data_IF_828634782155
#
_entry.id   IF_828634782155
#
_cell.length_a   1.000
_cell.length_b   1.000
_cell.length_c   1.000
_cell.angle_alpha   90.00
_cell.angle_beta   90.00
_cell.angle_gamma   90.00
#
_symmetry.space_group_name_H-M   'P 1'
#
loop_
_entity.id
_entity.type
_entity.pdbx_description
1 polymer ?
#
# COMPACT_ATOMS: atom_id res chain seq x y z
N UNK A 1 12.05 -7.35 -27.56
CA UNK A 1 10.88 -6.46 -27.59
C UNK A 1 10.68 -6.30 -26.15
N UNK A 2 9.90 -5.17 -25.51
CA UNK A 2 9.46 -5.03 -24.16
C UNK A 2 8.26 -6.25 -24.09
N UNK A 3 8.56 -6.68 -22.69
CA UNK A 3 7.53 -7.38 -22.56
C UNK A 3 5.43 -6.19 -22.73
N UNK A 4 4.91 -7.10 -22.60
CA UNK A 4 3.41 -6.74 -22.26
C UNK A 4 3.03 -5.80 -21.22
N UNK A 5 2.62 -5.12 -20.94
CA UNK A 5 2.79 -4.15 -19.72
C UNK A 5 1.13 -2.91 -19.98
N UNK A 6 0.92 -3.10 -19.05
CA UNK A 6 -0.75 -1.39 -18.53
C UNK A 6 -0.79 -1.51 -17.43
N UNK A 7 -2.13 -0.54 -17.20
CA UNK A 7 -2.72 -0.05 -16.30
C UNK A 7 -4.17 0.03 -16.32
N UNK A 8 -4.63 -0.38 -15.28
CA UNK A 8 -6.56 -0.90 -15.01
C UNK A 8 -6.62 0.82 -14.35
N UNK A 9 -7.52 0.99 -14.84
CA UNK A 9 -8.73 2.21 -13.99
C UNK A 9 -9.55 2.44 -14.34
N UNK A 10 -10.33 2.70 -12.56
CA UNK A 10 -11.82 3.06 -13.30
C UNK A 10 -11.92 4.31 -13.24
N UNK A 11 -12.41 4.80 -14.12
CA UNK A 11 -12.80 6.05 -14.69
C UNK A 11 -13.94 6.76 -14.15
N UNK A 12 -15.02 5.91 -14.12
CA UNK A 12 -16.75 6.55 -13.58
C UNK A 12 -17.44 5.05 -13.31
N UNK A 13 -17.97 5.31 -12.05
CA UNK A 13 -19.34 4.12 -11.78
C UNK A 13 -18.65 2.64 -12.33
N UNK A 14 -19.24 2.05 -13.14
CA UNK A 14 -18.83 0.56 -13.57
C UNK A 14 -17.85 0.33 -14.36
N UNK A 15 -17.80 1.87 -14.77
CA UNK A 15 -16.78 2.02 -16.43
C UNK A 15 -15.32 1.95 -16.17
N UNK A 16 -14.63 0.58 -16.50
CA UNK A 16 -12.71 0.70 -16.34
C UNK A 16 -12.23 0.95 -17.79
N UNK A 17 -11.09 1.41 -17.57
CA UNK A 17 -9.68 1.77 -18.94
C UNK A 17 -8.67 0.69 -18.78
N UNK A 18 -8.34 0.23 -19.47
CA UNK A 18 -7.16 -0.44 -19.82
C UNK A 18 -6.47 0.88 -20.47
N UNK A 19 -5.12 0.84 -20.58
CA UNK A 19 -3.55 1.60 -21.14
C UNK A 19 -2.80 0.59 -20.89
N UNK A 20 -2.19 0.09 -22.36
CA UNK A 20 -0.94 -0.70 -22.38
C UNK A 20 0.01 0.02 -22.92
N UNK A 21 1.49 -0.91 -23.07
CA UNK A 21 2.18 -0.10 -23.78
C UNK A 21 2.41 -0.29 -24.65
N UNK A 22 1.78 -1.25 -25.51
CA UNK A 22 1.90 -1.31 -26.92
C UNK A 22 0.55 -1.60 -27.16
N UNK A 23 0.20 -1.54 -28.65
CA UNK A 23 -1.00 -2.48 -29.43
C UNK A 23 -1.05 -3.54 -29.35
N UNK A 24 -1.64 -4.49 -29.26
CA UNK A 24 -2.16 -5.73 -28.94
C UNK A 24 -3.02 -6.19 -29.95
N UNK A 25 -3.24 -7.77 -30.37
CA UNK A 25 -4.69 -8.46 -30.72
C UNK A 25 -4.21 -9.87 -29.87
N UNK A 26 -5.89 -9.80 -29.59
CA UNK A 26 -5.79 -11.29 -28.26
C UNK A 26 -7.63 -10.30 -28.04
N UNK A 27 -7.67 -11.56 -26.84
CA UNK A 27 -9.27 -11.06 -26.50
C UNK A 27 -8.82 -10.67 -24.35
N UNK A 28 -9.84 -10.25 -23.90
CA UNK A 28 -9.73 -9.61 -22.71
C UNK A 28 -10.91 -10.94 -21.86
N UNK A 29 -10.45 -11.33 -20.80
CA UNK A 29 -11.32 -12.10 -20.01
C UNK A 29 -11.47 -11.77 -18.40
N UNK A 30 -12.24 -11.88 -17.76
CA UNK A 30 -12.12 -11.78 -16.28
C UNK A 30 -12.36 -13.03 -15.52
N UNK A 31 -11.93 -13.01 -14.18
CA UNK A 31 -12.34 -13.80 -13.18
C UNK A 31 -12.53 -13.00 -11.53
N UNK A 32 -13.07 -13.79 -10.90
CA UNK A 32 -12.90 -13.52 -9.43
C UNK A 32 -12.03 -14.15 -8.71
N UNK A 33 -11.28 -15.06 -9.32
CA UNK A 33 -9.78 -15.65 -8.71
C UNK A 33 -8.77 -15.44 -9.65
N UNK A 34 -7.84 -15.76 -9.21
CA UNK A 34 -6.08 -15.47 -9.86
C UNK A 34 -6.08 -16.95 -11.15
N UNK A 35 -6.75 -18.02 -10.40
CA UNK A 35 -6.68 -19.47 -10.87
C UNK A 35 -8.03 -19.91 -10.91
N UNK A 36 -9.06 -18.86 -11.52
CA UNK A 36 -10.68 -19.10 -11.61
C UNK A 36 -10.92 -19.25 -13.27
N UNK A 37 -12.08 -19.81 -13.23
CA UNK A 37 -12.48 -20.08 -14.87
C UNK A 37 -12.50 -18.47 -15.13
N UNK A 38 -11.97 -18.43 -16.75
CA UNK A 38 -12.02 -17.49 -17.19
C UNK A 38 -13.19 -16.94 -17.87
N UNK A 39 -13.70 -15.57 -17.94
CA UNK A 39 -15.04 -15.49 -18.56
C UNK A 39 -14.91 -14.42 -19.47
N UNK A 40 -15.28 -14.71 -20.52
CA UNK A 40 -15.22 -13.46 -21.78
C UNK A 40 -15.70 -11.90 -21.95
N UNK A 41 -14.47 -11.08 -22.09
CA UNK A 41 -15.58 -9.44 -21.94
C UNK A 41 -15.66 -9.54 -23.83
N UNK A 42 -14.18 -9.26 -24.18
CA UNK A 42 -14.03 -8.83 -25.76
C UNK A 42 -12.89 -8.80 -26.28
N UNK A 43 -12.68 -9.00 -28.19
CA UNK A 43 -11.67 -9.18 -28.38
C UNK A 43 -10.84 -7.51 -28.55
N UNK A 44 -9.96 -7.85 -28.50
CA UNK A 44 -8.85 -6.65 -29.03
C UNK A 44 -8.25 -6.83 -30.00
N UNK A 45 -8.40 -5.82 -30.75
CA UNK A 45 -7.82 -6.00 -32.47
C UNK A 45 -7.54 -4.46 -32.83
N UNK A 46 -5.57 -4.75 -32.38
CA UNK A 46 -4.48 -3.56 -32.72
C UNK A 46 -4.88 -2.49 -31.51
N UNK A 47 -5.69 -2.49 -30.43
CA UNK A 47 -5.70 -1.60 -29.88
C UNK A 47 -4.69 -1.88 -28.55
N UNK A 48 -3.83 -0.22 -27.66
CA UNK A 48 -3.55 -0.39 -26.71
C UNK A 48 -4.19 0.64 -25.35
N UNK A 49 -4.69 1.60 -25.87
CA UNK A 49 -6.20 1.69 -25.00
C UNK A 49 -7.74 1.24 -24.97
N UNK A 50 -8.47 1.13 -24.30
CA UNK A 50 -9.94 0.92 -24.44
C UNK A 50 -10.29 0.95 -23.11
N UNK A 51 -11.86 1.53 -23.26
CA UNK A 51 -12.71 1.07 -21.86
C UNK A 51 -13.63 -0.03 -22.23
N UNK A 52 -14.50 -0.98 -21.12
CA UNK A 52 -15.15 -1.60 -21.10
C UNK A 52 -15.94 -1.42 -19.83
N UNK A 53 -17.17 -2.11 -19.28
CA UNK A 53 -18.14 -2.34 -18.42
C UNK A 53 -17.57 -3.36 -17.52
N UNK A 54 -17.53 -3.05 -16.36
CA UNK A 54 -16.97 -3.89 -14.88
C UNK A 54 -18.13 -4.72 -14.93
N UNK A 55 -17.67 -6.06 -15.04
CA UNK A 55 -19.25 -7.14 -15.28
C UNK A 55 -19.11 -7.91 -13.78
N UNK A 56 -18.45 -7.25 -12.31
CA UNK A 56 -18.87 -7.95 -11.07
C UNK A 56 -18.37 -6.83 -10.33
N UNK A 57 -19.20 -5.49 -10.30
CA UNK A 57 -18.43 -4.22 -9.65
C UNK A 57 -18.56 -4.41 -8.04
N UNK A 58 -18.84 -5.43 -7.93
CA UNK A 58 -19.21 -5.70 -6.20
C UNK A 58 -18.27 -6.67 -5.83
N UNK A 59 -17.47 -7.12 -6.90
CA UNK A 59 -16.53 -8.40 -6.44
C UNK A 59 -15.45 -7.92 -6.53
N UNK A 60 -13.94 -8.30 -5.91
CA UNK A 60 -12.59 -8.47 -6.66
C UNK A 60 -12.89 -9.05 -8.02
N UNK A 61 -12.06 -8.64 -8.82
CA UNK A 61 -11.78 -8.73 -9.89
C UNK A 61 -10.69 -8.76 -11.04
N UNK A 62 -10.14 -9.56 -11.34
CA UNK A 62 -8.93 -9.74 -12.30
C UNK A 62 -9.24 -9.62 -13.85
N UNK A 63 -8.15 -9.28 -14.64
CA UNK A 63 -8.77 -9.31 -15.70
C UNK A 63 -7.55 -9.83 -16.25
N UNK A 64 -7.76 -10.55 -17.64
CA UNK A 64 -6.72 -11.58 -18.56
C UNK A 64 -6.72 -11.50 -19.71
N UNK A 65 -5.25 -10.51 -20.19
CA UNK A 65 -5.19 -10.13 -21.58
C UNK A 65 -4.74 -11.02 -22.38
N UNK A 66 -5.11 -11.98 -23.15
CA UNK A 66 -4.29 -13.18 -23.56
C UNK A 66 -4.07 -12.81 -25.19
N UNK A 67 -2.75 -13.10 -25.88
CA UNK A 67 -2.38 -12.84 -27.17
C UNK A 67 -1.89 -14.08 -27.15
N UNK A 68 -1.07 -14.55 -28.87
CA UNK A 68 -1.17 -15.51 -29.19
C UNK A 68 0.82 -15.52 -28.64
N UNK A 69 1.20 -14.78 -27.87
CA UNK A 69 2.67 -15.43 -27.26
C UNK A 69 3.29 -14.74 -25.87
N UNK A 70 1.72 -13.96 -25.53
CA UNK A 70 1.90 -13.19 -24.15
C UNK A 70 0.35 -13.14 -23.72
N UNK A 71 1.04 -13.02 -22.38
CA UNK A 71 -0.47 -12.97 -21.14
C UNK A 71 -0.42 -11.84 -20.21
N UNK A 72 -1.10 -11.13 -20.01
CA UNK A 72 -1.25 -9.54 -18.83
C UNK A 72 -2.12 -10.03 -17.87
N UNK A 73 -1.99 -10.07 -16.35
CA UNK A 73 -3.38 -9.99 -15.59
C UNK A 73 -2.67 -8.54 -15.13
N UNK A 74 -4.31 -8.05 -14.98
CA UNK A 74 -4.60 -7.11 -14.54
C UNK A 74 -5.59 -6.98 -13.35
N UNK A 75 -5.37 -6.05 -12.75
CA UNK A 75 -6.66 -5.58 -11.28
C UNK A 75 -6.61 -4.12 -11.18
N UNK A 76 -7.65 -3.89 -10.12
CA UNK A 76 -7.32 -2.30 -9.85
C UNK A 76 -6.41 -2.16 -8.87
N UNK A 77 -5.44 -1.36 -8.93
CA UNK A 77 -4.54 -0.82 -7.74
C UNK A 77 -4.97 -0.37 -6.49
N UNK A 78 -6.08 0.47 -7.28
CA UNK A 78 -6.91 1.49 -5.80
C UNK A 78 -8.28 0.57 -5.85
N UNK A 79 -8.58 0.04 -4.80
CA UNK A 79 -9.75 -0.77 -3.82
C UNK A 79 -10.31 0.09 -4.16
N UNK A 80 -12.26 -0.30 -5.47
CA UNK A 80 -13.22 0.91 -4.96
C UNK A 80 -13.86 0.48 -3.80
N UNK A 81 -13.40 1.13 -2.79
CA UNK A 81 -14.20 1.36 -1.62
C UNK A 81 -14.46 2.59 -1.44
N UNK A 82 -16.03 2.97 -1.19
CA UNK A 82 -16.66 4.77 -0.97
C UNK A 82 -15.65 5.44 0.08
N UNK A 83 -15.53 4.89 1.31
CA UNK A 83 -15.02 5.26 2.72
C UNK A 83 -13.61 5.68 2.55
N UNK A 84 -12.70 4.98 1.89
CA UNK A 84 -11.36 4.64 2.18
C UNK A 84 -10.68 5.45 0.38
N UNK A 85 -9.35 5.84 0.51
CA UNK A 85 -8.96 7.00 -0.25
C UNK A 85 -7.70 6.42 -1.05
N UNK A 86 -7.15 5.66 0.37
CA UNK A 86 -5.57 5.21 0.11
C UNK A 86 -5.68 3.78 0.22
N UNK A 87 -6.80 2.46 -0.10
CA UNK A 87 -6.62 1.27 -0.07
C UNK A 87 -6.28 1.27 -1.21
N UNK A 88 -5.27 -0.01 -1.27
CA UNK A 88 -5.02 -0.71 -2.32
C UNK A 88 -4.30 -1.99 -2.59
N UNK A 89 -3.61 -2.54 -3.99
CA UNK A 89 -3.08 -4.10 -3.45
C UNK A 89 -1.80 -3.56 -4.37
N UNK A 90 -0.62 -4.22 -4.04
CA UNK A 90 0.52 -4.21 -4.19
C UNK A 90 1.16 -4.79 -5.27
N UNK A 91 -0.27 -5.67 -6.00
CA UNK A 91 -0.07 -6.49 -7.19
C UNK A 91 0.40 -5.88 -8.16
N UNK A 92 1.40 -6.01 -9.34
CA UNK A 92 1.29 -5.88 -10.85
C UNK A 92 2.86 -5.05 -10.78
N UNK A 93 3.93 -5.24 -9.79
CA UNK A 93 4.52 -4.19 -9.86
C UNK A 93 5.91 -5.44 -10.16
N UNK A 94 6.79 -4.71 -11.43
CA UNK A 94 7.72 -5.48 -12.11
C UNK A 94 8.78 -5.03 -10.95
N UNK A 95 9.68 -6.70 -10.94
CA UNK A 95 11.06 -6.96 -10.12
C UNK A 95 12.21 -6.36 -11.18
N UNK A 96 13.12 -6.67 -10.89
CA UNK A 96 14.47 -6.45 -11.42
C UNK A 96 14.74 -7.55 -12.54
N UNK A 97 14.40 -8.93 -11.91
CA UNK A 97 14.40 -10.08 -13.23
C UNK A 97 13.07 -10.10 -14.33
N UNK A 98 12.17 -9.05 -14.09
CA UNK A 98 11.30 -8.85 -15.21
C UNK A 98 9.83 -9.72 -14.76
N UNK A 99 9.78 -10.66 -13.52
CA UNK A 99 8.08 -10.75 -13.31
C UNK A 99 7.94 -9.92 -12.60
N UNK A 100 6.45 -10.18 -12.21
CA UNK A 100 5.52 -9.67 -11.80
C UNK A 100 5.02 -10.18 -10.53
N UNK A 101 4.46 -8.50 -9.29
CA UNK A 101 4.20 -9.02 -8.31
C UNK A 101 2.80 -9.25 -8.23
N UNK A 102 2.23 -10.78 -7.74
CA UNK A 102 1.02 -11.19 -8.19
C UNK A 102 -0.02 -10.34 -7.32
N UNK A 103 -1.07 -10.33 -7.77
CA UNK A 103 -2.49 -9.59 -7.54
C UNK A 103 -2.96 -10.29 -6.15
N UNK A 104 -3.60 -9.39 -5.26
CA UNK A 104 -4.68 -9.96 -4.43
C UNK A 104 -3.68 -10.39 -3.27
N UNK A 105 -2.33 -10.40 -3.48
CA UNK A 105 -2.00 -11.10 -2.00
C UNK A 105 -1.52 -9.85 -1.06
N UNK A 106 -0.92 -8.68 -1.49
CA UNK A 106 -0.80 -7.84 -0.38
C UNK A 106 -1.46 -6.52 -0.87
N UNK A 107 -2.00 -5.76 0.44
CA UNK A 107 -2.92 -5.34 0.48
C UNK A 107 -2.57 -4.22 1.87
N UNK A 108 -2.24 -2.47 1.63
CA UNK A 108 -2.84 -1.57 2.20
C UNK A 108 -3.33 -0.76 1.99
N UNK A 109 -3.83 -0.19 3.52
CA UNK A 109 -4.80 1.07 3.70
C UNK A 109 -4.79 1.99 4.70
N UNK A 110 -5.18 2.75 4.76
CA UNK A 110 -5.85 3.87 6.05
C UNK A 110 -6.49 2.69 7.49
N UNK A 111 -6.92 3.35 8.35
CA UNK A 111 -7.55 2.45 9.26
C UNK A 111 -9.01 2.22 8.79
N UNK A 112 -9.04 0.84 9.46
CA UNK A 112 -10.38 0.25 9.18
C UNK A 112 -11.84 0.08 9.87
N UNK A 113 -11.82 1.53 10.78
CA UNK A 113 -12.94 2.01 11.32
C UNK A 113 -13.90 2.59 10.94
N UNK A 114 -13.97 3.08 9.47
CA UNK A 114 -14.99 3.14 8.46
C UNK A 114 -15.23 2.05 7.52
N UNK A 115 -15.34 1.27 7.81
CA UNK A 115 -15.29 -0.33 7.43
C UNK A 115 -16.84 -0.94 7.14
N UNK A 116 -17.93 -0.45 6.67
CA UNK A 116 -19.22 -1.03 6.60
C UNK A 116 -20.07 -0.87 5.47
N UNK A 117 -21.26 -1.67 5.90
CA UNK A 117 -22.29 -1.79 4.65
C UNK A 117 -21.59 -2.10 3.09
N UNK A 118 -21.55 -1.61 2.01
CA UNK A 118 -21.19 -2.04 0.90
C UNK A 118 -19.65 -2.27 0.99
N UNK A 119 -18.87 -1.29 0.98
CA UNK A 119 -17.46 -1.55 1.20
C UNK A 119 -17.20 -2.70 2.02
N UNK A 120 -17.85 -2.89 3.31
CA UNK A 120 -17.57 -4.27 4.15
C UNK A 120 -17.79 -5.51 2.97
N UNK A 121 -18.94 -5.75 2.30
CA UNK A 121 -18.66 -7.01 1.17
C UNK A 121 -18.29 -6.76 0.34
N UNK A 122 -17.68 -5.57 -0.05
CA UNK A 122 -16.65 -5.57 -0.98
C UNK A 122 -15.23 -6.24 -0.29
N UNK A 123 -14.78 -5.62 0.42
CA UNK A 123 -13.78 -5.75 1.75
C UNK A 123 -14.03 -7.56 1.57
N UNK A 124 -14.65 -8.39 2.35
CA UNK A 124 -14.76 -9.83 1.78
C UNK A 124 -14.32 -10.59 0.88
N UNK A 125 -14.69 -10.39 -0.67
CA UNK A 125 -14.21 -10.51 -1.63
C UNK A 125 -12.96 -10.70 -1.61
N UNK A 126 -11.74 -9.74 -0.99
CA UNK A 126 -10.33 -9.68 -1.21
C UNK A 126 -9.47 -11.02 -0.65
N UNK A 127 -10.32 -11.43 0.19
CA UNK A 127 -10.04 -12.58 0.47
C UNK A 127 -8.80 -12.94 1.19
N UNK A 128 -8.36 -11.38 2.51
CA UNK A 128 -7.82 -11.31 3.50
C UNK A 128 -8.09 -11.99 4.72
N UNK A 129 -7.21 -13.24 4.93
CA UNK A 129 -6.35 -13.39 6.27
C UNK A 129 -6.37 -13.31 7.26
N UNK A 130 -5.14 -11.77 7.14
CA UNK A 130 -4.37 -11.38 8.37
C UNK A 130 -4.63 -9.93 8.24
N UNK A 131 -4.41 -9.11 8.96
CA UNK A 131 -4.74 -7.29 9.06
C UNK A 131 -4.28 -7.23 10.10
N UNK A 132 -2.66 -6.21 9.49
CA UNK A 132 -1.45 -6.11 10.40
C UNK A 132 -1.90 -4.63 10.60
N UNK A 133 -2.14 -3.93 11.91
CA UNK A 133 -2.20 -2.89 12.31
C UNK A 133 -1.18 -2.17 13.17
N UNK A 134 -0.21 -1.45 12.28
CA UNK A 134 0.76 -0.47 13.19
C UNK A 134 1.05 0.65 14.07
N UNK A 135 -0.28 0.55 14.10
CA UNK A 135 -0.96 1.75 15.37
C UNK A 135 -0.78 1.17 16.94
N UNK A 136 -0.24 2.11 17.61
CA UNK A 136 -0.30 2.14 19.12
C UNK A 136 -1.38 2.05 19.81
N UNK A 137 -1.16 1.66 21.11
CA UNK A 137 -2.61 1.16 21.69
C UNK A 137 -3.48 2.26 22.24
N UNK A 138 -3.27 3.76 22.24
CA UNK A 138 -4.08 4.45 21.88
C UNK A 138 -4.28 5.09 21.18
N UNK A 139 -4.15 5.01 19.85
CA UNK A 139 -4.53 5.30 18.52
C UNK A 139 -5.62 4.08 18.06
N UNK A 140 -5.25 2.83 18.49
CA UNK A 140 -6.39 1.92 18.44
C UNK A 140 -7.35 1.96 18.99
N UNK A 141 -7.26 2.45 20.47
CA UNK A 141 -8.48 2.70 21.97
C UNK A 141 -9.17 3.92 21.32
N UNK A 142 -8.56 4.94 20.58
CA UNK A 142 -9.75 6.28 20.42
C UNK A 142 -10.16 5.60 18.53
N UNK A 143 -9.84 4.73 18.01
CA UNK A 143 -10.27 4.71 16.58
C UNK A 143 -10.43 3.23 16.48
N UNK A 144 -10.74 2.56 16.91
CA UNK A 144 -10.88 0.51 16.68
C UNK A 144 -11.38 0.70 15.32
N UNK A 145 -10.42 -0.43 14.92
CA UNK A 145 -11.00 -0.80 13.64
C UNK A 145 -12.64 -1.88 13.28
N UNK A 146 -12.98 -2.19 12.61
CA UNK A 146 -14.19 -3.04 12.32
C UNK A 146 -13.30 -4.39 12.72
N UNK A 147 -13.76 -5.16 13.28
CA UNK A 147 -13.47 -6.50 13.39
C UNK A 147 -14.41 -7.35 12.20
N UNK A 148 -13.64 -8.38 11.55
CA UNK A 148 -14.18 -8.60 10.28
C UNK A 148 -13.94 -10.11 10.54
N UNK A 149 -15.34 -11.41 10.44
CA UNK A 149 -15.39 -12.32 10.47
C UNK A 149 -14.14 -13.05 9.65
N UNK A 150 -13.39 -13.93 9.74
CA UNK A 150 -12.66 -15.04 9.20
C UNK A 150 -11.74 -14.54 9.10
N UNK A 151 -11.39 -13.40 9.92
CA UNK A 151 -9.82 -12.41 9.33
C UNK A 151 -9.05 -12.73 11.30
N UNK A 152 -7.71 -12.72 11.33
CA UNK A 152 -6.79 -12.64 12.21
C UNK A 152 -6.17 -11.08 11.99
N UNK A 153 -6.50 -10.52 13.29
CA UNK A 153 -6.17 -9.32 13.65
C UNK A 153 -5.25 -9.32 14.46
N UNK A 154 -3.42 -8.64 13.79
CA UNK A 154 -2.76 -8.48 14.91
C UNK A 154 -2.31 -7.02 14.58
N UNK A 155 -2.06 -6.24 15.88
CA UNK A 155 -1.68 -5.02 16.54
C UNK A 155 -0.21 -5.08 16.94
N UNK A 156 0.90 -4.60 16.58
CA UNK A 156 2.09 -4.39 17.33
C UNK A 156 2.00 -2.85 16.13
N UNK A 157 2.97 -2.07 17.33
CA UNK A 157 2.95 -0.36 16.69
C UNK A 157 4.53 -0.79 16.35
N UNK A 158 4.55 0.26 15.24
CA UNK A 158 5.45 0.34 14.22
C UNK A 158 6.91 1.41 14.56
N UNK A 159 6.16 2.18 16.08
CA UNK A 159 7.00 3.60 16.57
C UNK A 159 7.34 3.26 17.73
N UNK A 160 8.72 2.66 18.09
CA UNK A 160 9.21 2.57 19.45
C UNK A 160 9.43 3.19 20.48
N UNK A 161 9.81 4.57 20.00
CA UNK A 161 10.44 5.93 21.06
C UNK A 161 9.16 6.75 21.26
N UNK A 162 7.81 6.34 20.68
CA UNK A 162 7.10 7.33 20.55
C UNK A 162 5.59 7.42 21.14
N UNK A 163 5.42 5.59 21.44
CA UNK A 163 4.17 5.12 22.35
C UNK A 163 4.15 5.80 23.62
N UNK A 164 5.24 6.80 24.22
CA UNK A 164 5.53 7.54 25.45
C UNK A 164 4.86 8.88 24.97
N UNK A 165 5.11 9.72 23.99
CA UNK A 165 5.00 10.81 23.84
C UNK A 165 3.57 10.58 22.67
N UNK A 166 2.51 10.81 23.72
CA UNK A 166 1.20 11.39 22.87
C UNK A 166 0.89 12.25 22.01
N UNK A 167 1.59 11.68 20.67
CA UNK A 167 2.28 12.08 18.98
C UNK A 167 0.96 11.39 18.33
N UNK A 168 0.01 11.18 18.36
CA UNK A 168 -1.01 11.50 17.44
C UNK A 168 -1.46 12.84 16.59
N UNK A 169 -1.69 12.22 15.47
CA UNK A 169 -1.96 13.71 14.35
C UNK A 169 -2.48 14.77 14.71
N UNK A 170 -3.88 14.64 15.82
CA UNK A 170 -4.39 15.58 16.04
C UNK A 170 -4.06 16.73 17.37
N UNK A 171 -3.22 15.34 18.13
CA UNK A 171 -2.00 16.46 19.33
C UNK A 171 -1.29 16.86 19.15
N UNK A 172 -0.39 16.78 18.23
CA UNK A 172 0.81 17.46 17.15
C UNK A 172 0.06 18.21 16.87
N UNK A 173 -0.60 18.21 15.88
CA UNK A 173 -2.10 19.61 15.18
C UNK A 173 -2.17 20.63 16.22
N UNK A 174 -2.98 20.46 17.69
CA UNK A 174 -2.76 20.93 18.38
C UNK A 174 -1.58 21.79 19.11
N UNK A 175 -0.68 21.04 19.47
CA UNK A 175 0.49 21.69 20.00
C UNK A 175 1.12 22.70 18.67
N UNK A 176 1.14 22.22 17.60
CA UNK A 176 1.61 23.64 16.45
C UNK A 176 0.03 24.87 17.01
N UNK A 177 -0.67 24.49 17.10
CA UNK A 177 -1.78 25.78 17.11
C UNK A 177 -1.48 26.40 18.46
N UNK A 178 -1.07 25.74 20.13
CA UNK A 178 -1.05 26.43 20.90
C UNK A 178 0.38 27.00 21.02
N UNK A 179 0.91 27.65 20.21
CA UNK A 179 2.31 28.50 20.18
C UNK A 179 3.38 28.25 21.03
N UNK A 180 3.58 26.86 21.68
CA UNK A 180 4.48 26.13 22.26
C UNK A 180 5.71 26.48 21.49
N UNK A 181 6.68 27.45 21.51
CA UNK A 181 7.79 27.93 20.87
C UNK A 181 8.89 26.57 20.76
N UNK A 182 8.90 26.02 22.33
CA UNK A 182 10.04 24.85 22.29
C UNK A 182 9.82 23.43 21.86
N UNK A 183 9.11 23.07 21.16
CA UNK A 183 8.44 21.70 20.55
C UNK A 183 9.85 21.47 19.43
N UNK A 184 10.07 20.57 19.71
CA UNK A 184 10.99 19.95 18.08
C UNK A 184 9.98 20.22 16.71
N UNK A 185 10.72 20.67 15.88
CA UNK A 185 10.06 21.18 14.37
C UNK A 185 9.39 19.55 14.21
N UNK A 186 8.53 19.03 13.64
CA UNK A 186 7.37 18.47 13.21
C UNK A 186 8.02 17.75 12.47
N UNK A 187 8.68 17.93 11.39
CA UNK A 187 9.65 17.04 10.19
C UNK A 187 10.85 16.40 10.90
N UNK A 188 11.41 17.15 12.28
CA UNK A 188 12.94 16.60 12.52
C UNK A 188 11.89 14.99 13.34
N UNK A 189 11.17 15.05 14.20
CA UNK A 189 11.12 13.74 14.66
C UNK A 189 10.59 13.02 13.52
N UNK A 190 9.57 13.52 12.46
CA UNK A 190 9.24 12.08 11.51
C UNK A 190 10.58 11.83 10.64
N UNK A 191 11.50 12.62 10.62
CA UNK A 191 12.92 12.59 10.17
C UNK A 191 13.61 11.27 10.74
N UNK A 192 13.68 11.45 12.11
CA UNK A 192 14.17 10.35 13.10
C UNK A 192 13.53 9.22 13.20
N UNK A 193 11.90 9.38 12.92
CA UNK A 193 11.29 7.98 13.32
C UNK A 193 11.34 7.41 11.65
N UNK A 194 11.56 8.06 11.00
CA UNK A 194 11.77 6.96 9.49
C UNK A 194 13.39 6.55 9.36
N UNK A 195 14.21 7.48 9.99
CA UNK A 195 15.63 6.66 10.13
C UNK A 195 15.91 5.66 11.09
N UNK A 196 15.14 5.66 12.06
CA UNK A 196 15.20 4.36 12.93
C UNK A 196 14.05 3.33 12.69
N UNK A 197 12.97 3.50 12.45
CA UNK A 197 12.03 2.84 11.99
C UNK A 197 12.45 1.24 11.34
N UNK A 198 13.19 1.33 10.41
CA UNK A 198 13.79 0.04 9.48
C UNK A 198 14.63 -1.29 10.27
N UNK A 199 14.83 -0.50 11.55
CA UNK A 199 15.78 -1.33 11.97
C UNK A 199 15.27 -2.08 13.36
N UNK A 200 15.55 -3.66 13.72
CA UNK A 200 14.81 -4.48 14.56
C UNK A 200 13.61 -3.90 15.22
N UNK A 201 12.23 -3.96 14.20
CA UNK A 201 11.32 -3.56 14.29
C UNK A 201 10.36 -4.82 14.39
N UNK A 202 10.01 -4.91 15.96
CA UNK A 202 9.22 -6.65 15.99
C UNK A 202 7.82 -6.28 15.21
N UNK A 203 7.53 -4.94 14.72
CA UNK A 203 6.00 -5.19 13.79
C UNK A 203 6.55 -5.33 12.25
N UNK A 204 7.69 -5.43 12.11
CA UNK A 204 8.11 -5.64 10.69
C UNK A 204 8.69 -7.16 10.81
N UNK A 205 9.23 -7.66 11.94
CA UNK A 205 9.68 -9.38 11.89
C UNK A 205 8.00 -9.67 11.99
N UNK A 206 7.08 -9.43 12.42
CA UNK A 206 6.05 -10.44 12.54
C UNK A 206 5.47 -10.26 10.92
N UNK A 207 5.21 -9.08 10.67
CA UNK A 207 4.80 -9.15 9.58
C UNK A 207 5.44 -10.03 8.39
N UNK A 208 6.77 -9.42 7.89
CA UNK A 208 7.95 -10.88 7.28
C UNK A 208 7.60 -12.41 7.38
N UNK A 209 7.49 -12.42 9.13
CA UNK A 209 6.83 -13.99 9.73
C UNK A 209 5.75 -14.34 9.50
N UNK A 210 4.47 -13.78 9.35
CA UNK A 210 2.90 -14.00 8.37
C UNK A 210 3.46 -14.23 6.68
N UNK A 211 4.27 -13.60 6.38
CA UNK A 211 4.45 -13.89 4.46
C UNK A 211 5.08 -14.77 4.33
N UNK A 212 6.18 -15.01 5.34
CA UNK A 212 6.69 -16.59 4.94
C UNK A 212 6.13 -17.61 4.74
N UNK A 213 4.66 -17.82 4.96
CA UNK A 213 3.76 -18.86 4.58
C UNK A 213 3.01 -18.18 3.61
N UNK A 214 2.82 -18.61 2.69
CA UNK A 214 1.88 -18.25 1.37
C UNK A 214 0.46 -19.07 2.21
N UNK A 215 0.32 -20.00 2.72
CA UNK A 215 -1.25 -19.93 3.00
C UNK A 215 -1.93 -18.87 4.14
N UNK A 216 -1.05 -18.04 4.55
CA UNK A 216 -1.49 -16.90 5.49
C UNK A 216 -1.96 -16.34 4.33
N UNK A 217 -1.91 -15.76 3.00
CA UNK A 217 -2.11 -14.84 1.93
C UNK A 217 -3.58 -14.57 1.85
N UNK A 218 -4.56 -13.75 1.52
CA UNK A 218 -3.85 -12.42 1.75
C UNK A 218 -3.43 -11.45 2.69
N UNK A 219 -2.54 -10.70 2.60
CA UNK A 219 -2.67 -9.76 4.30
C UNK A 219 -3.04 -8.40 3.68
N UNK A 220 -3.64 -7.94 4.43
CA UNK A 220 -3.59 -6.39 4.91
C UNK A 220 -3.17 -5.71 5.78
N UNK A 221 -1.90 -4.74 5.76
CA UNK A 221 -1.53 -4.25 6.59
C UNK A 221 -1.68 -2.17 6.67
N UNK A 222 -2.06 -1.94 7.53
CA UNK A 222 -2.66 -0.37 8.21
C UNK A 222 -1.89 0.15 9.09
N UNK A 223 -2.19 1.21 8.89
CA UNK A 223 -1.96 2.48 9.88
C UNK A 223 -3.05 2.94 10.17
N UNK A 224 -2.50 4.73 10.89
CA UNK A 224 -3.77 5.80 10.93
C UNK A 224 -4.03 5.94 9.33
N UNK A 225 -3.48 6.65 8.57
CA UNK A 225 -3.74 7.52 7.14
C UNK A 225 -2.96 6.33 6.07
N UNK A 226 -2.25 4.92 6.46
CA UNK A 226 -2.07 4.29 5.57
C UNK A 226 -0.53 5.05 4.64
N UNK A 227 -0.10 5.59 5.28
CA UNK A 227 1.16 6.05 4.41
C UNK A 227 2.59 5.95 4.67
N UNK A 228 2.64 6.32 6.28
CA UNK A 228 4.31 6.34 6.66
C UNK A 228 4.27 5.06 7.17
N UNK A 229 4.12 4.77 8.28
CA UNK A 229 4.18 2.96 9.05
C UNK A 229 3.79 2.08 7.70
N UNK A 230 2.44 2.12 7.18
CA UNK A 230 2.29 1.52 6.16
C UNK A 230 3.13 1.77 4.67
N UNK A 231 3.85 2.65 4.84
CA UNK A 231 4.60 2.61 3.52
C UNK A 231 6.14 2.15 3.34
N UNK A 232 6.36 2.02 4.64
CA UNK A 232 7.49 1.48 4.91
C UNK A 232 7.50 -0.06 4.96
N UNK A 233 6.22 -0.43 5.43
CA UNK A 233 5.83 -2.39 5.35
C UNK A 233 5.91 -2.60 4.20
N UNK A 234 5.06 -1.49 2.97
CA UNK A 234 4.56 -1.91 1.85
C UNK A 234 5.94 -2.07 1.19
N UNK A 235 7.12 -1.01 1.48
CA UNK A 235 8.37 -0.79 0.77
C UNK A 235 9.42 -1.83 1.07
N UNK A 236 9.26 -2.64 2.52
CA UNK A 236 10.04 -3.74 2.74
C UNK A 236 9.36 -5.20 1.74
N UNK A 237 7.98 -5.34 1.68
CA UNK A 237 7.47 -6.54 0.62
C UNK A 237 7.48 -6.28 -1.02
N UNK A 238 8.31 -5.67 -1.14
CA UNK A 238 8.46 -5.42 -2.57
C UNK A 238 9.51 -5.16 -2.93
N UNK A 239 10.78 -4.56 -1.70
CA UNK A 239 11.90 -4.93 -1.71
C UNK A 239 12.43 -6.22 -1.40
N UNK A 240 11.72 -7.12 -0.62
CA UNK A 240 11.76 -8.46 -0.68
C UNK A 240 11.75 -9.09 -2.13
N UNK A 241 10.06 -8.87 -2.47
CA UNK A 241 10.29 -9.40 -3.90
C UNK A 241 10.88 -8.89 -4.93
N UNK A 242 11.85 -8.10 -4.96
CA UNK A 242 13.07 -7.63 -6.02
C UNK A 242 12.76 -6.61 -7.13
N UNK A 243 11.63 -5.86 -6.58
CA UNK A 243 11.15 -4.35 -7.24
C UNK A 243 11.71 -3.60 -6.91
N UNK A 244 12.44 -2.80 -8.00
CA UNK A 244 13.15 -1.85 -7.82
C UNK A 244 12.94 -0.97 -7.15
N UNK A 245 14.15 0.09 -6.24
CA UNK A 245 13.82 0.99 -5.07
C UNK A 245 13.11 2.24 -5.46
N UNK A 246 13.35 2.20 -7.20
CA UNK A 246 12.22 3.41 -7.66
C UNK A 246 10.99 2.97 -7.64
N UNK A 247 10.63 1.99 -7.70
CA UNK A 247 9.29 1.84 -8.20
C UNK A 247 8.63 1.44 -6.43
N UNK A 248 9.35 1.15 -5.82
CA UNK A 248 9.08 1.58 -4.41
C UNK A 248 8.91 2.92 -3.52
N UNK A 249 9.66 4.15 -4.53
CA UNK A 249 9.30 5.12 -3.97
C UNK A 249 8.32 5.70 -4.68
N UNK A 250 8.02 5.06 -5.45
CA UNK A 250 6.83 5.33 -6.86
C UNK A 250 5.55 4.97 -6.19
N UNK A 251 5.10 3.89 -5.63
CA UNK A 251 4.20 2.90 -4.58
C UNK A 251 4.04 4.16 -3.32
N UNK A 252 5.45 4.49 -2.59
CA UNK A 252 5.01 4.89 -1.63
C UNK A 252 4.41 6.55 -1.71
N UNK A 253 4.90 7.60 -2.59
CA UNK A 253 4.29 8.60 -3.37
C UNK A 253 3.24 8.48 -3.84
N UNK A 254 2.34 7.71 -4.25
CA UNK A 254 0.98 7.58 -4.58
C UNK A 254 -0.06 7.87 -3.69
N UNK A 255 0.30 8.07 -2.15
CA UNK A 255 -0.63 8.26 -0.92
C UNK A 255 -0.88 9.33 -1.28
N UNK A 256 0.40 10.52 -1.58
CA UNK A 256 -0.59 12.29 -1.78
C UNK A 256 -1.81 12.00 -2.93
N UNK A 257 -1.52 11.60 -4.11
CA UNK A 257 -2.68 11.10 -5.38
C UNK A 257 -3.79 10.72 -4.64
N UNK A 258 -3.97 9.26 -4.17
CA UNK A 258 -4.82 9.08 -3.94
C UNK A 258 -5.63 9.44 -2.39
N UNK A 259 -4.80 10.44 -1.42
CA UNK A 259 -5.29 10.88 -0.58
C UNK A 259 -5.86 12.46 -0.72
N UNK A 260 -5.12 12.70 -2.19
CA UNK A 260 -5.87 14.43 -2.24
C UNK A 260 -6.73 15.08 -1.49
N UNK A 261 -8.05 14.31 -1.99
CA UNK A 261 -9.40 14.53 -2.00
C UNK A 261 -9.45 14.65 0.09
N UNK A 262 -9.23 13.59 0.59
CA UNK A 262 -9.06 14.08 2.09
C UNK A 262 -7.94 15.11 2.66
N UNK A 263 -6.87 15.05 2.64
CA UNK A 263 -5.87 15.79 3.00
C UNK A 263 -6.51 17.27 2.89
N UNK A 264 -6.81 17.58 1.59
CA UNK A 264 -7.61 18.66 1.37
C UNK A 264 -8.53 19.25 2.06
N UNK A 265 -9.59 18.35 2.62
CA UNK A 265 -11.19 18.42 3.31
C UNK A 265 -10.40 18.83 4.73
N UNK A 266 -9.10 17.89 5.41
CA UNK A 266 -8.86 18.04 6.63
C UNK A 266 -7.89 19.57 6.15
N UNK A 267 -7.65 19.60 5.49
CA UNK A 267 -6.75 20.97 5.82
C UNK A 267 -7.99 22.42 5.94
N UNK A 268 -8.96 22.33 4.68
CA UNK A 268 -10.03 23.52 5.04
C UNK A 268 -10.73 23.14 6.40
N UNK A 269 -10.78 22.16 7.36
CA UNK A 269 -11.21 22.37 8.24
C UNK A 269 -10.26 23.05 9.35
N UNK A 270 -8.67 22.78 9.47
CA UNK A 270 -8.00 23.96 10.17
C UNK A 270 -7.57 25.32 9.63
N UNK A 271 -7.53 25.47 8.54
CA UNK A 271 -7.82 27.27 7.86
C UNK A 271 -8.59 27.79 8.57
N UNK A 272 -9.74 27.28 8.94
CA UNK A 272 -10.59 28.40 9.72
C UNK A 272 -10.14 28.73 11.02
N UNK A 273 -8.89 28.10 11.87
CA UNK A 273 -8.27 28.50 13.06
C UNK A 273 -6.89 28.89 12.48
N UNK A 274 -6.40 28.97 11.31
CA UNK A 274 -5.12 29.23 11.06
C UNK A 274 -4.56 30.22 10.04
N UNK A 275 -4.19 31.26 10.87
CA UNK A 275 -4.28 32.39 9.57
C UNK A 275 -2.40 32.81 9.12
N UNK A 276 -1.51 31.65 9.51
CA UNK A 276 -0.43 31.96 9.52
C UNK A 276 -0.08 30.74 8.27
N UNK A 277 0.62 31.36 6.84
CA UNK A 277 0.78 30.23 5.77
C UNK A 277 1.99 29.58 6.09
N UNK A 278 2.87 29.68 7.27
CA UNK A 278 4.01 28.52 7.80
C UNK A 278 3.04 27.66 8.37
N UNK A 279 2.55 28.10 9.13
CA UNK A 279 1.76 26.86 9.85
C UNK A 279 0.79 26.19 9.00
N UNK A 280 0.43 26.80 7.72
CA UNK A 280 -0.43 25.85 6.63
C UNK A 280 0.46 24.96 5.80
N UNK A 281 1.82 25.31 5.74
CA UNK A 281 2.90 24.53 4.81
C UNK A 281 3.18 23.58 5.20
N UNK A 282 3.24 23.31 6.81
CA UNK A 282 3.41 22.36 7.85
C UNK A 282 2.70 21.58 7.64
N UNK A 283 1.27 21.69 8.32
CA UNK A 283 0.16 20.87 7.70
C UNK A 283 -0.02 19.86 6.75
N UNK A 284 0.16 20.71 6.29
CA UNK A 284 0.20 20.26 4.53
C UNK A 284 1.21 19.23 4.04
N UNK A 285 2.62 19.48 4.72
CA UNK A 285 3.63 18.75 4.95
C UNK A 285 3.36 17.58 5.70
N UNK A 286 2.60 17.04 6.78
CA UNK A 286 2.45 16.72 7.65
C UNK A 286 1.33 15.74 7.28
N UNK A 287 0.21 16.26 6.07
CA UNK A 287 -0.65 15.47 5.66
C UNK A 287 -0.43 14.53 4.61
N UNK A 288 0.40 15.10 4.06
CA UNK A 288 1.12 14.33 2.20
C UNK A 288 2.61 13.25 2.96
N UNK A 289 2.82 12.83 2.23
CA UNK A 289 4.20 12.34 1.69
C UNK A 289 5.45 13.18 1.36
N UNK A 290 6.58 13.28 1.89
CA UNK A 290 8.20 13.04 0.94
C UNK A 290 8.60 12.35 0.76
N UNK A 291 9.62 12.35 -0.53
CA UNK A 291 10.51 11.35 -0.84
C UNK A 291 11.29 10.95 -0.28
N UNK A 292 11.84 11.82 0.22
CA UNK A 292 13.07 12.30 1.84
C UNK A 292 13.01 11.46 2.81
N UNK A 293 11.50 10.91 3.38
CA UNK A 293 11.15 10.26 4.19
C UNK A 293 11.38 8.86 4.38
N UNK A 294 11.14 8.38 3.18
CA UNK A 294 11.31 6.83 2.64
C UNK A 294 12.46 6.45 2.59
N UNK A 295 13.53 7.81 1.67
CA UNK A 295 14.75 7.43 0.90
C UNK A 295 15.58 7.46 2.85
N UNK A 296 15.19 8.29 3.60
CA UNK A 296 16.14 7.83 4.68
C UNK A 296 16.16 6.87 5.61
N UNK A 297 14.99 5.73 5.44
CA UNK A 297 14.99 4.58 5.39
C UNK A 297 15.58 3.73 4.99
N UNK A 298 15.66 3.70 3.88
CA UNK A 298 15.75 3.07 2.74
C UNK A 298 17.87 3.50 2.52
N UNK A 299 18.07 4.83 2.76
CA UNK A 299 19.87 5.02 3.55
C UNK A 299 20.28 4.05 4.27
N UNK A 300 18.94 4.47 5.55
CA UNK A 300 19.67 3.68 6.52
C UNK A 300 19.97 2.14 6.73
N UNK A 301 19.35 1.72 6.51
CA UNK A 301 19.15 0.15 5.95
C UNK A 301 20.72 -0.27 5.07
N UNK A 302 20.80 0.69 3.91
CA UNK A 302 21.82 0.47 2.62
C UNK A 302 23.19 0.43 3.45
N UNK A 303 23.21 1.61 4.56
CA UNK A 303 24.48 2.40 5.16
C UNK A 303 24.64 1.08 6.48
N UNK A 304 23.65 0.35 6.81
CA UNK A 304 23.74 -0.14 8.25
C UNK A 304 24.07 -1.51 7.62
N UNK A 305 23.36 -2.34 6.83
CA UNK A 305 23.84 -3.59 6.05
C UNK A 305 24.11 -3.84 4.89
N UNK A 306 24.77 -2.92 4.15
CA UNK A 306 25.21 -2.99 2.72
C UNK A 306 24.47 -2.98 1.72
N UNK A 307 23.46 -4.18 1.80
CA UNK A 307 22.93 -4.24 0.88
C UNK A 307 20.60 -4.72 1.38
N UNK A 308 20.14 -4.92 0.48
CA UNK A 308 18.63 -5.35 0.92
C UNK A 308 18.93 -6.85 1.48
N UNK A 309 19.68 -7.88 0.62
CA UNK A 309 19.84 -8.72 1.01
C UNK A 309 20.65 -9.31 2.60
N UNK A 310 21.47 -8.63 2.53
CA UNK A 310 21.81 -8.71 4.21
C UNK A 310 21.16 -7.65 5.37
N UNK A 311 20.42 -7.13 4.49
CA UNK A 311 19.59 -6.84 6.12
C UNK A 311 18.15 -7.84 5.93
N UNK A 312 17.51 -8.13 5.00
CA UNK A 312 16.79 -9.48 5.18
C UNK A 312 17.20 -10.58 6.09
N UNK A 313 18.18 -10.56 5.68
CA UNK A 313 18.71 -12.16 6.75
C UNK A 313 19.65 -11.61 7.47
N UNK A 314 19.71 -10.20 8.46
CA UNK A 314 20.30 -10.34 9.74
C UNK A 314 19.04 -9.62 10.74
N UNK A 315 18.17 -8.95 10.02
CA UNK A 315 17.18 -8.64 10.64
C UNK A 315 15.78 -9.81 10.81
N UNK A 316 15.67 -10.26 9.84
CA UNK A 316 14.44 -11.25 9.72
C UNK A 316 15.05 -13.00 9.25
N UNK A 317 16.54 -12.86 9.47
CA UNK A 317 16.59 -14.46 9.27
C UNK A 317 16.53 -14.70 7.51
N UNK A 318 16.18 -14.20 6.55
CA UNK A 318 15.90 -14.64 5.81
C UNK A 318 16.74 -15.24 4.75
N UNK A 319 17.53 -16.52 4.25
CA UNK A 319 18.52 -16.70 3.93
C UNK A 319 17.86 -16.64 1.98
N UNK A 320 18.75 -16.91 0.81
CA UNK A 320 18.93 -16.75 -0.18
C UNK A 320 17.65 -17.53 -1.17
N UNK A 321 18.15 -19.01 -0.40
CA UNK A 321 17.01 -19.80 -0.71
C UNK A 321 15.41 -19.49 -0.20
N UNK A 322 15.19 -18.96 0.96
CA UNK A 322 14.04 -18.53 1.45
C UNK A 322 13.26 -17.72 0.35
N UNK A 323 14.26 -16.55 0.44
CA UNK A 323 13.56 -15.01 -0.21
C UNK A 323 13.15 -15.95 -2.03
N UNK A 324 14.27 -16.39 -2.51
CA UNK A 324 13.77 -17.07 -3.92
C UNK A 324 12.68 -17.97 -3.85
N UNK A 325 12.39 -18.89 -2.43
CA UNK A 325 10.89 -19.61 -2.60
C UNK A 325 10.06 -18.64 -2.46
N UNK A 326 10.02 -17.46 -1.67
CA UNK A 326 8.95 -16.39 -1.80
C UNK A 326 8.65 -15.95 -3.25
N UNK A 327 9.51 -14.96 -3.91
CA UNK A 327 9.66 -15.01 -4.95
C UNK A 327 8.57 -15.59 -5.93
N UNK A 328 9.01 -17.02 -5.89
CA UNK A 328 8.15 -18.31 -6.70
C UNK A 328 7.07 -18.49 -5.92
N UNK A 329 6.60 -18.38 -4.86
CA UNK A 329 5.31 -17.93 -4.77
C UNK A 329 4.41 -17.05 -4.80
N UNK A 330 5.06 -15.76 -5.28
CA UNK A 330 4.43 -14.16 -5.14
C UNK A 330 4.55 -13.61 -6.14
N UNK A 331 5.42 -14.04 -7.54
CA UNK A 331 6.05 -13.40 -8.70
C UNK A 331 5.28 -14.41 -9.71
N UNK A 332 4.33 -14.06 -11.09
CA UNK A 332 4.18 -14.30 -12.34
C UNK A 332 5.57 -14.54 -13.05
#
# INVERSE_FOLDING_TARGET
>A
MRSLNGNLIRISGELLKITLNKEVTGILYYSEKLNGELKFIKHIEKENEFEFKDPEPKNRTFYFIKCENEELILAERLVPLKRFCNFRDLGGYETKDGRKVKWGLFYRSEALNKLKGEDLEYFKTLGIKYIFDYRSLEEVKLSPDRNVEGTKNINISAMRNLDNQNLNMESYLKGILSKDSNQELPEKILMDGYSEMPLNNLAFKELIKIIENPKNLAVLQHCTSGKDRTGLGSALILLLLGVPEQKVIEDYMLSNEYRKGENHRILQIYEKHVSNETIKELIEGILGVKKKFIELSLNKIKDTYGSYETYFFKEYGLTKEKIEFLRNEYLY
#
